data_IF_117347198160
#
_entry.id   IF_117347198160
#
_cell.length_a   1.000
_cell.length_b   1.000
_cell.length_c   1.000
_cell.angle_alpha   90.00
_cell.angle_beta   90.00
_cell.angle_gamma   90.00
#
_symmetry.space_group_name_H-M   'P 1'
#
loop_
_entity.id
_entity.type
_entity.pdbx_description
1 polymer ?
#
# COMPACT_ATOMS: atom_id res chain seq x y z
N UNK A 1 3.11 -36.84 9.94
CA UNK A 1 2.22 -36.54 10.04
C UNK A 1 1.19 -34.92 11.00
N UNK A 2 1.52 -35.56 12.41
CA UNK A 2 1.07 -34.64 13.40
C UNK A 2 1.77 -33.54 13.94
N UNK A 3 2.67 -32.94 13.00
CA UNK A 3 3.94 -31.33 13.37
C UNK A 3 3.03 -30.27 12.54
N UNK A 4 2.25 -30.85 11.29
CA UNK A 4 1.19 -29.77 10.96
C UNK A 4 0.11 -29.32 11.20
N UNK A 5 -0.68 -30.15 12.22
CA UNK A 5 -1.90 -29.69 12.94
C UNK A 5 -1.60 -28.52 13.77
N UNK A 6 -0.70 -28.77 14.72
CA UNK A 6 0.13 -28.05 16.02
C UNK A 6 0.37 -26.61 15.57
N UNK A 7 0.32 -26.05 14.40
CA UNK A 7 1.37 -24.60 13.33
C UNK A 7 0.02 -23.95 13.41
N UNK A 8 -1.45 -24.50 12.65
CA UNK A 8 -2.63 -23.26 12.90
C UNK A 8 -3.48 -23.34 13.71
N UNK A 9 -2.94 -23.96 15.02
CA UNK A 9 -3.50 -23.89 16.19
C UNK A 9 -3.51 -23.02 17.24
N UNK A 10 -2.23 -22.15 16.80
CA UNK A 10 -1.84 -21.17 17.49
C UNK A 10 -1.81 -19.84 16.64
N UNK A 11 -2.59 -19.45 15.87
CA UNK A 11 -3.39 -17.74 15.21
C UNK A 11 -4.18 -17.71 16.61
N UNK A 12 -3.14 -16.67 17.35
CA UNK A 12 -4.12 -16.50 18.45
C UNK A 12 -5.40 -15.47 17.99
N UNK A 13 -6.96 -16.01 18.53
CA UNK A 13 -8.42 -15.48 17.95
C UNK A 13 -7.70 -14.23 17.85
N UNK A 14 -7.87 -13.39 16.53
CA UNK A 14 -8.24 -11.98 17.24
C UNK A 14 -9.50 -11.76 17.79
N UNK A 15 -9.55 -10.98 18.70
CA UNK A 15 -10.76 -10.54 19.78
C UNK A 15 -11.82 -10.64 18.20
N UNK A 16 -13.35 -11.03 18.44
CA UNK A 16 -14.14 -10.57 17.47
C UNK A 16 -13.70 -9.35 16.49
N UNK A 17 -13.18 -9.06 15.30
CA UNK A 17 -12.94 -7.82 14.65
C UNK A 17 -14.39 -7.26 14.40
N UNK A 18 -14.49 -6.37 15.46
CA UNK A 18 -15.62 -5.54 15.51
C UNK A 18 -16.32 -4.85 14.12
N UNK A 19 -17.53 -5.27 14.03
CA UNK A 19 -18.25 -4.98 12.51
C UNK A 19 -18.41 -3.70 12.36
N UNK A 20 -17.19 -3.07 12.26
CA UNK A 20 -16.91 -1.81 11.40
C UNK A 20 -17.40 -1.60 10.22
N UNK A 21 -18.16 -0.91 10.12
CA UNK A 21 -18.40 -0.30 8.87
C UNK A 21 -17.66 0.36 7.65
N UNK A 22 -17.63 0.16 6.61
CA UNK A 22 -15.98 0.52 5.80
C UNK A 22 -16.04 2.00 6.02
N UNK A 23 -17.64 2.76 6.25
CA UNK A 23 -17.50 4.19 6.86
C UNK A 23 -16.77 4.86 7.69
N UNK A 24 -16.83 3.61 8.84
CA UNK A 24 -16.24 3.87 10.53
C UNK A 24 -14.91 3.36 10.23
N UNK A 25 -14.58 2.77 9.18
CA UNK A 25 -12.86 2.84 9.18
C UNK A 25 -12.51 4.11 8.55
N UNK A 26 -13.12 4.27 7.55
CA UNK A 26 -12.70 5.53 6.55
C UNK A 26 -12.74 6.68 7.97
N UNK A 27 -13.19 7.21 8.78
CA UNK A 27 -13.00 8.06 10.06
C UNK A 27 -11.97 7.36 10.73
N UNK A 28 -11.60 6.33 10.88
CA UNK A 28 -10.42 5.83 11.67
C UNK A 28 -8.75 6.18 11.03
N UNK A 29 -9.14 6.14 9.57
CA UNK A 29 -7.59 6.09 8.82
C UNK A 29 -7.44 7.82 8.74
N UNK A 30 -8.29 8.62 8.85
CA UNK A 30 -8.65 9.88 8.51
C UNK A 30 -8.94 10.80 9.74
N UNK A 31 -8.27 10.04 11.30
CA UNK A 31 -8.14 10.62 12.56
C UNK A 31 -6.94 10.94 12.71
N UNK A 32 -6.49 12.27 12.81
CA UNK A 32 -5.90 13.31 13.14
C UNK A 32 -3.96 12.61 13.53
N UNK A 33 -4.41 11.72 14.60
CA UNK A 33 -3.29 11.01 14.79
C UNK A 33 -3.06 10.00 15.06
N UNK A 34 -3.65 9.55 13.45
CA UNK A 34 -3.03 8.20 12.79
C UNK A 34 -1.14 8.41 12.40
N UNK A 35 -0.72 7.32 12.60
CA UNK A 35 0.71 7.07 12.31
C UNK A 35 0.98 7.35 10.81
N UNK A 36 1.80 7.93 10.08
CA UNK A 36 1.98 8.09 8.91
C UNK A 36 3.21 7.11 8.37
N UNK A 37 4.02 6.77 7.31
CA UNK A 37 4.74 5.96 6.41
C UNK A 37 6.19 6.89 7.88
N UNK A 38 5.99 8.15 8.15
CA UNK A 38 6.98 8.67 8.41
C UNK A 38 7.63 8.12 9.92
N UNK A 39 6.13 8.00 10.52
CA UNK A 39 6.13 7.24 11.97
C UNK A 39 6.73 5.92 11.92
N UNK A 40 6.06 5.25 11.10
CA UNK A 40 6.56 3.64 10.52
C UNK A 40 8.09 3.47 10.65
N UNK A 41 8.58 4.01 9.67
CA UNK A 41 10.08 3.78 9.13
C UNK A 41 10.70 3.73 9.71
N UNK A 42 11.22 4.69 10.96
CA UNK A 42 12.69 4.65 12.33
C UNK A 42 11.63 3.84 12.96
N UNK A 43 10.75 3.14 13.06
CA UNK A 43 10.07 1.74 14.07
C UNK A 43 10.19 0.53 13.64
N UNK A 44 10.30 0.33 12.12
CA UNK A 44 10.60 -0.92 11.47
C UNK A 44 11.86 -1.05 10.97
N UNK A 45 12.85 -0.22 10.57
CA UNK A 45 13.97 -0.59 9.82
C UNK A 45 14.67 0.28 10.46
N UNK A 46 15.96 -0.04 10.46
CA UNK A 46 17.28 0.10 11.21
C UNK A 46 18.56 1.41 9.77
N UNK A 47 19.17 2.41 9.99
CA UNK A 47 19.99 3.47 9.34
C UNK A 47 19.27 3.67 8.09
N UNK A 48 17.93 4.06 8.34
CA UNK A 48 17.21 4.47 7.10
C UNK A 48 18.19 6.46 6.39
N UNK A 49 18.74 5.61 4.95
CA UNK A 49 19.11 6.73 4.28
C UNK A 49 18.23 6.96 3.07
N UNK A 50 17.54 8.28 3.37
CA UNK A 50 16.80 8.94 2.61
C UNK A 50 17.35 9.46 1.08
N UNK A 51 16.92 9.15 0.40
CA UNK A 51 17.31 9.59 -1.40
C UNK A 51 16.34 10.38 -2.10
N UNK A 52 17.07 11.84 -2.63
CA UNK A 52 15.65 12.53 -2.84
C UNK A 52 16.31 12.59 -4.59
N UNK A 53 15.07 13.22 -5.45
CA UNK A 53 15.11 13.61 -6.42
C UNK A 53 14.50 12.64 -7.58
N UNK A 54 14.37 12.73 -8.72
CA UNK A 54 13.39 12.04 -10.07
C UNK A 54 14.95 11.71 -11.43
N UNK A 55 15.85 12.53 -10.97
CA UNK A 55 16.95 12.79 -11.83
C UNK A 55 16.02 13.38 -13.56
N UNK A 56 15.41 13.69 -13.80
CA UNK A 56 14.23 14.45 -14.53
C UNK A 56 13.89 15.98 -14.32
N UNK A 57 13.21 16.20 -13.03
CA UNK A 57 12.46 17.30 -13.08
C UNK A 57 13.45 17.95 -11.62
N UNK A 58 12.60 17.33 -10.70
CA UNK A 58 12.63 17.46 -8.99
C UNK A 58 12.66 16.40 -8.17
N UNK A 59 12.51 17.10 -7.06
CA UNK A 59 12.29 16.33 -5.81
C UNK A 59 10.49 16.65 -5.59
N UNK A 60 9.77 15.18 -5.04
CA UNK A 60 8.35 15.07 -4.23
C UNK A 60 8.41 14.93 -3.15
N UNK A 61 7.83 15.76 -2.05
CA UNK A 61 8.01 15.41 -1.10
C UNK A 61 6.85 14.38 -0.50
N UNK A 62 5.72 14.27 -1.31
CA UNK A 62 4.94 13.22 -1.25
C UNK A 62 5.09 11.93 -1.13
N UNK A 63 6.55 11.24 -1.69
CA UNK A 63 7.08 10.18 -1.90
C UNK A 63 8.69 10.24 -0.80
N UNK A 64 8.29 9.54 -0.14
CA UNK A 64 9.63 9.21 0.84
C UNK A 64 10.38 7.73 0.35
N UNK A 65 11.78 7.86 0.19
CA UNK A 65 12.55 6.61 -0.60
C UNK A 65 13.80 6.62 0.17
N UNK A 66 14.27 5.47 0.45
CA UNK A 66 15.96 5.11 0.59
C UNK A 66 15.98 3.91 0.78
N UNK A 67 17.48 3.67 1.63
CA UNK A 67 17.73 2.45 1.84
C UNK A 67 17.94 1.94 3.01
N UNK A 68 17.81 1.10 3.65
CA UNK A 68 18.06 1.12 5.41
C UNK A 68 18.04 -0.49 5.65
N UNK A 69 17.86 -0.87 6.45
CA UNK A 69 18.28 -2.55 7.12
C UNK A 69 17.14 -2.51 7.48
N UNK A 70 16.72 -4.23 7.06
CA UNK A 70 15.34 -5.05 8.35
C UNK A 70 15.90 -6.04 8.88
N UNK A 71 15.69 -6.09 10.04
CA UNK A 71 16.54 -7.33 10.68
C UNK A 71 17.95 -7.69 10.30
N UNK A 72 18.53 -6.63 9.84
CA UNK A 72 19.93 -7.15 8.92
C UNK A 72 20.09 -7.28 7.51
N UNK A 73 18.98 -7.27 7.10
CA UNK A 73 18.53 -7.48 5.62
C UNK A 73 18.64 -6.29 4.90
N UNK A 74 19.77 -5.56 3.79
CA UNK A 74 19.40 -4.43 3.16
C UNK A 74 18.39 -4.53 2.25
N UNK A 75 17.25 -3.78 2.66
CA UNK A 75 16.42 -3.36 1.90
C UNK A 75 15.92 -2.12 0.91
N UNK A 76 15.28 -1.61 0.07
CA UNK A 76 14.84 -0.18 -0.21
C UNK A 76 13.61 0.04 0.37
N UNK A 77 13.22 1.15 0.69
CA UNK A 77 11.87 1.66 1.77
C UNK A 77 11.40 2.32 0.50
N UNK A 78 10.12 2.26 -0.20
CA UNK A 78 9.33 3.14 -0.89
C UNK A 78 8.17 3.97 0.16
N UNK A 79 7.75 4.85 0.26
CA UNK A 79 6.68 5.23 1.13
C UNK A 79 6.02 6.65 0.51
N UNK A 80 4.39 6.33 -0.11
CA UNK A 80 3.92 7.62 0.18
C UNK A 80 3.60 7.92 1.29
N UNK A 81 3.69 9.65 1.93
CA UNK A 81 3.81 10.19 2.95
C UNK A 81 2.55 11.28 2.91
N UNK A 82 1.95 11.20 4.37
CA UNK A 82 1.22 12.29 4.61
C UNK A 82 1.32 12.90 5.69
N UNK A 83 1.15 14.49 5.64
CA UNK A 83 1.94 15.35 6.85
C UNK A 83 1.06 15.47 8.16
N UNK A 84 1.70 15.49 9.22
CA UNK A 84 0.92 15.64 10.18
C UNK A 84 -0.08 16.88 10.59
N UNK A 85 0.59 18.50 10.08
CA UNK A 85 0.07 19.16 10.23
C UNK A 85 -0.66 19.60 8.72
N UNK A 86 -0.71 21.21 8.98
CA UNK A 86 -1.08 22.23 7.27
C UNK A 86 0.27 22.32 6.74
N UNK A 87 1.32 22.95 7.40
CA UNK A 87 3.03 23.08 6.81
C UNK A 87 3.43 21.95 6.16
N UNK A 88 3.33 20.42 7.22
CA UNK A 88 3.91 19.38 6.23
C UNK A 88 3.05 18.81 5.11
N UNK A 89 1.43 18.86 5.47
CA UNK A 89 0.58 18.25 4.38
C UNK A 89 0.56 19.40 3.43
N UNK A 90 1.08 20.67 3.26
CA UNK A 90 1.32 21.12 2.20
C UNK A 90 3.04 20.77 1.35
N UNK A 91 3.86 20.61 2.05
CA UNK A 91 5.03 19.85 1.61
C UNK A 91 4.70 18.54 0.74
N UNK A 92 4.02 17.48 1.20
CA UNK A 92 3.53 16.25 0.62
C UNK A 92 2.32 16.16 -0.03
N UNK A 93 1.91 17.90 -0.43
CA UNK A 93 1.19 17.97 -1.13
C UNK A 93 -0.22 16.96 -1.09
N UNK A 94 -0.79 16.91 0.32
CA UNK A 94 -1.63 16.09 1.02
C UNK A 94 -1.96 14.68 0.74
N UNK A 95 -0.30 14.26 0.64
CA UNK A 95 -0.37 12.88 0.50
C UNK A 95 -0.76 12.35 -1.13
N UNK A 96 -0.61 13.20 -2.24
CA UNK A 96 -0.95 13.47 -3.52
C UNK A 96 0.08 13.35 -4.42
N UNK A 97 1.09 11.98 -4.76
CA UNK A 97 2.43 12.22 -5.66
C UNK A 97 1.86 13.08 -6.44
N UNK A 98 3.22 13.67 -7.24
CA UNK A 98 3.82 14.32 -8.51
C UNK A 98 4.37 13.35 -9.40
N UNK A 99 4.04 13.44 -10.49
CA UNK A 99 5.32 12.72 -10.96
C UNK A 99 6.28 12.45 -10.64
N UNK A 100 6.97 13.44 -10.36
CA UNK A 100 8.10 13.72 -9.50
C UNK A 100 8.27 12.36 -8.42
N UNK A 101 7.63 11.99 -7.74
CA UNK A 101 7.30 11.09 -7.23
C UNK A 101 7.51 9.17 -7.44
N UNK A 102 6.41 9.10 -8.69
CA UNK A 102 6.66 8.11 -8.60
C UNK A 102 7.60 7.60 -9.57
N UNK A 103 8.52 8.99 -10.51
CA UNK A 103 10.03 8.42 -11.01
C UNK A 103 10.88 8.76 -10.19
N UNK A 104 11.07 8.70 -9.24
CA UNK A 104 12.18 8.61 -7.92
C UNK A 104 11.43 7.14 -7.24
N UNK A 105 10.46 6.80 -6.87
CA UNK A 105 10.11 5.68 -6.65
C UNK A 105 10.65 4.71 -7.52
N UNK A 106 10.48 4.41 -9.18
CA UNK A 106 10.76 3.41 -10.00
C UNK A 106 12.49 3.75 -10.12
N UNK A 107 13.08 4.81 -9.95
CA UNK A 107 14.60 5.02 -9.80
C UNK A 107 14.81 4.07 -8.56
N UNK A 108 14.61 4.37 -7.44
CA UNK A 108 15.28 3.22 -6.33
C UNK A 108 14.03 1.83 -6.28
N UNK A 109 13.40 1.82 -7.00
CA UNK A 109 13.47 0.31 -7.50
C UNK A 109 14.29 -0.54 -8.29
N UNK A 110 14.51 0.17 -9.57
CA UNK A 110 15.21 -0.16 -10.54
C UNK A 110 16.76 -0.63 -9.78
N UNK A 111 16.87 0.44 -8.71
CA UNK A 111 18.16 0.61 -8.11
C UNK A 111 18.46 -0.66 -7.43
N UNK A 112 17.39 -0.78 -6.37
CA UNK A 112 16.96 -2.19 -5.26
C UNK A 112 17.47 -3.22 -6.39
N UNK A 113 16.39 -3.75 -7.79
CA UNK A 113 16.88 -5.03 -8.81
C UNK A 113 18.49 -4.72 -8.96
N UNK A 114 19.02 -3.87 -9.31
CA UNK A 114 20.61 -3.58 -9.50
C UNK A 114 21.71 -4.55 -8.22
N UNK A 115 20.92 -3.83 -7.07
CA UNK A 115 21.49 -4.44 -5.79
C UNK A 115 21.30 -5.83 -5.30
N UNK A 116 20.39 -6.05 -5.76
CA UNK A 116 19.42 -7.68 -5.48
C UNK A 116 18.90 -7.11 -4.04
N UNK A 117 18.28 -6.09 -3.67
CA UNK A 117 17.64 -5.55 -2.58
C UNK A 117 16.35 -5.74 -2.91
N UNK A 118 15.88 -6.31 -1.33
CA UNK A 118 13.83 -6.54 -1.67
C UNK A 118 13.51 -4.35 -1.59
N UNK A 119 12.06 -4.76 -2.33
CA UNK A 119 11.24 -3.21 -2.39
C UNK A 119 10.33 -3.53 -1.17
N UNK A 120 10.18 -2.80 0.03
CA UNK A 120 9.01 -2.23 1.00
C UNK A 120 8.02 -1.41 0.20
N UNK A 121 7.09 -1.41 -0.39
CA UNK A 121 6.48 -0.57 -0.08
C UNK A 121 4.99 0.39 0.60
N UNK A 122 5.57 1.48 1.35
CA UNK A 122 4.09 1.99 2.61
C UNK A 122 3.46 2.81 1.52
N UNK A 123 2.10 2.58 1.59
CA UNK A 123 1.14 3.20 0.62
C UNK A 123 0.38 3.44 1.54
N UNK A 124 -0.11 5.17 1.38
CA UNK A 124 -1.37 6.11 1.90
C UNK A 124 -1.18 7.24 1.16
N UNK A 125 -2.13 7.18 0.26
CA UNK A 125 -2.65 8.50 -0.91
C UNK A 125 -3.95 8.31 -1.06
N UNK A 126 -4.58 9.53 -0.57
CA UNK A 126 -6.31 9.62 -1.73
C UNK A 126 -6.06 9.68 -3.49
N UNK A 127 -5.00 9.60 -3.23
CA UNK A 127 -4.55 9.41 -5.20
C UNK A 127 -3.94 10.23 -5.81
N UNK A 128 -3.27 10.41 -6.64
CA UNK A 128 -2.28 10.99 -7.61
C UNK A 128 -3.03 12.65 -7.79
N UNK A 129 -1.89 13.37 -7.46
CA UNK A 129 -2.06 14.98 -7.77
C UNK A 129 -2.52 15.17 -9.08
N UNK A 130 -3.43 15.47 -8.92
CA UNK A 130 -4.87 16.13 -10.52
C UNK A 130 -4.37 17.71 -10.42
N UNK A 131 -3.82 18.05 -11.52
CA UNK A 131 -3.80 19.28 -11.46
C UNK A 131 -2.86 19.66 -12.88
N UNK A 132 -2.92 20.85 -13.92
CA UNK A 132 -2.14 20.99 -14.62
C UNK A 132 -0.91 21.09 -14.86
N UNK A 133 0.02 21.47 -14.18
CA UNK A 133 1.28 20.99 -13.67
C UNK A 133 1.81 20.10 -13.63
N UNK A 134 0.96 19.05 -13.09
CA UNK A 134 1.60 17.36 -12.77
C UNK A 134 1.03 16.61 -14.43
N UNK A 135 -0.15 17.31 -15.00
CA UNK A 135 -0.21 16.63 -16.23
C UNK A 135 0.47 17.36 -17.21
N UNK A 136 1.05 17.88 -17.45
CA UNK A 136 2.00 18.75 -17.75
C UNK A 136 3.78 18.13 -18.20
N UNK A 137 3.69 17.46 -17.17
CA UNK A 137 4.74 16.80 -16.46
C UNK A 137 5.04 15.11 -16.48
N UNK A 138 3.71 14.43 -17.13
CA UNK A 138 3.50 13.39 -17.19
C UNK A 138 3.28 12.74 -16.44
N UNK A 139 2.11 12.85 -15.43
CA UNK A 139 1.50 12.68 -14.27
C UNK A 139 1.14 10.94 -14.56
N UNK A 140 -0.07 10.54 -15.30
CA UNK A 140 -0.57 9.79 -16.67
C UNK A 140 0.78 8.37 -16.72
N UNK A 141 1.69 9.50 -17.55
CA UNK A 141 3.28 8.02 -18.11
C UNK A 141 3.74 7.37 -17.35
N UNK A 142 3.58 8.56 -16.00
CA UNK A 142 4.92 8.12 -14.23
C UNK A 142 4.23 6.93 -13.84
N UNK A 143 2.84 7.24 -13.94
CA UNK A 143 2.02 6.20 -12.85
C UNK A 143 2.09 4.73 -13.78
N UNK A 144 1.47 4.94 -15.11
CA UNK A 144 1.77 3.63 -16.08
C UNK A 144 3.11 3.12 -15.82
N UNK A 145 4.05 3.61 -16.44
CA UNK A 145 5.48 3.20 -16.32
C UNK A 145 5.63 2.57 -15.04
N UNK A 146 5.52 2.83 -13.88
CA UNK A 146 5.63 1.95 -12.63
C UNK A 146 5.10 1.24 -12.45
N UNK A 147 3.38 0.57 -13.20
CA UNK A 147 2.76 -0.35 -12.91
C UNK A 147 2.98 -1.12 -14.19
N UNK A 148 3.83 -0.96 -15.30
CA UNK A 148 4.44 -1.56 -15.71
C UNK A 148 5.78 -2.48 -15.40
N UNK A 149 6.95 -1.71 -14.92
CA UNK A 149 7.77 -1.72 -14.56
C UNK A 149 8.14 -2.60 -13.02
N UNK A 150 7.15 -2.10 -12.38
CA UNK A 150 7.16 -3.11 -11.34
C UNK A 150 6.74 -4.67 -11.15
N UNK A 151 5.80 -4.73 -12.56
CA UNK A 151 5.39 -6.07 -13.05
C UNK A 151 6.29 -6.58 -12.96
N UNK A 152 7.61 -6.39 -13.82
CA UNK A 152 8.67 -7.13 -14.03
C UNK A 152 10.26 -7.23 -13.49
N UNK A 153 9.86 -6.57 -12.01
CA UNK A 153 11.00 -6.30 -11.03
C UNK A 153 11.62 -7.39 -10.59
N UNK A 154 12.91 -7.45 -10.78
CA UNK A 154 13.73 -9.11 -10.37
C UNK A 154 14.23 -8.84 -9.30
N UNK A 155 13.13 -8.67 -8.47
CA UNK A 155 13.76 -8.58 -6.80
C UNK A 155 12.55 -8.61 -5.99
N UNK A 156 12.42 -9.22 -4.98
CA UNK A 156 10.78 -9.41 -4.21
C UNK A 156 10.46 -7.69 -3.69
N UNK A 157 8.95 -7.64 -4.55
CA UNK A 157 8.43 -6.37 -3.81
C UNK A 157 7.00 -6.74 -2.80
N UNK A 158 6.76 -6.13 -2.12
CA UNK A 158 6.26 -6.89 -0.68
C UNK A 158 5.53 -4.59 -0.32
N UNK A 159 4.23 -4.83 -0.52
CA UNK A 159 3.51 -3.69 -0.53
C UNK A 159 2.20 -3.45 0.49
N UNK A 160 2.10 -2.21 1.57
CA UNK A 160 1.66 -2.64 2.71
C UNK A 160 0.31 -1.25 2.24
N UNK A 161 -0.40 -1.55 2.50
CA UNK A 161 -1.68 -0.32 2.48
C UNK A 161 -1.77 0.22 4.15
N UNK A 162 -1.34 1.70 4.28
CA UNK A 162 -1.23 2.33 5.63
C UNK A 162 -3.13 2.65 5.79
N UNK A 163 -3.61 3.43 5.20
CA UNK A 163 -4.61 3.93 5.54
C UNK A 163 -5.60 4.26 4.27
N UNK A 164 -5.15 4.88 2.94
CA UNK A 164 -6.09 5.17 1.96
C UNK A 164 -5.15 4.99 1.00
N UNK A 165 -5.27 3.48 0.00
CA UNK A 165 -4.78 3.32 -1.39
C UNK A 165 -5.47 3.96 -2.31
N UNK A 166 -5.53 5.09 -2.93
CA UNK A 166 -6.09 5.89 -4.11
C UNK A 166 -5.96 5.45 -5.28
N UNK A 167 -6.59 5.00 -5.86
CA UNK A 167 -6.63 4.87 -7.38
C UNK A 167 -5.21 4.56 -8.22
N UNK A 168 -5.45 4.60 -9.37
CA UNK A 168 -3.45 4.75 -9.55
C UNK A 168 -2.28 5.19 -9.21
N UNK A 169 -2.99 6.02 -8.03
CA UNK A 169 -1.49 6.82 -7.06
C UNK A 169 -1.15 5.27 -6.32
N UNK A 170 -1.99 4.87 -5.93
CA UNK A 170 -1.58 3.42 -4.62
C UNK A 170 -1.54 2.54 -5.80
N UNK A 171 -1.81 1.83 -6.84
CA UNK A 171 -1.59 1.42 -7.45
C UNK A 171 0.08 1.13 -8.52
N UNK A 172 0.37 2.14 -8.53
CA UNK A 172 1.48 2.23 -8.85
C UNK A 172 2.79 2.02 -7.73
N UNK A 173 2.49 1.98 -6.64
CA UNK A 173 3.31 1.25 -5.91
C UNK A 173 2.70 0.14 -5.39
N UNK A 174 1.59 -0.66 -5.61
CA UNK A 174 0.75 -1.52 -5.49
C UNK A 174 1.32 -2.51 -6.27
N UNK A 175 1.53 -2.87 -7.16
CA UNK A 175 2.33 -3.98 -7.94
C UNK A 175 3.69 -4.48 -7.68
N UNK A 176 2.90 -5.92 -6.90
CA UNK A 176 3.94 -6.33 -5.81
C UNK A 176 3.63 -7.95 -5.99
N UNK A 177 4.46 -8.72 -5.17
CA UNK A 177 4.61 -10.30 -4.84
C UNK A 177 3.47 -10.50 -3.86
N UNK A 178 3.17 -9.58 -3.14
CA UNK A 178 2.36 -9.83 -1.77
C UNK A 178 1.72 -8.04 -1.07
N UNK A 179 0.61 -7.88 -1.38
CA UNK A 179 -0.35 -6.98 -0.67
C UNK A 179 -0.71 -7.31 0.22
N UNK A 180 0.25 -6.43 1.56
CA UNK A 180 -1.12 -6.22 2.60
C UNK A 180 -2.13 -5.15 2.68
N UNK A 181 -2.62 -5.17 3.84
CA UNK A 181 -3.79 -3.46 3.79
C UNK A 181 -3.49 -3.96 5.77
N UNK A 182 -3.36 -2.35 6.42
CA UNK A 182 -3.92 -2.24 7.77
C UNK A 182 -5.06 -2.66 8.12
N UNK A 183 -5.81 -3.31 9.11
CA UNK A 183 -7.17 -3.42 8.99
C UNK A 183 -8.19 -2.52 8.93
N UNK A 184 -8.09 -1.35 9.48
CA UNK A 184 -9.07 -0.07 9.08
C UNK A 184 -7.87 0.31 7.75
N UNK A 185 -7.28 -0.25 6.66
CA UNK A 185 -7.45 0.24 5.37
C UNK A 185 -8.23 0.18 4.97
N UNK A 186 -8.07 1.55 3.69
CA UNK A 186 -9.22 1.10 2.35
C UNK A 186 -8.25 1.22 0.91
N UNK A 187 -9.28 0.43 0.04
CA UNK A 187 -8.03 0.22 -1.22
C UNK A 187 -9.29 0.51 -2.38
N UNK A 188 -8.96 1.78 -3.04
CA UNK A 188 -10.31 1.91 -4.25
C UNK A 188 -10.01 2.42 -5.41
N UNK A 189 -10.49 2.20 -6.55
CA UNK A 189 -10.82 3.16 -7.93
C UNK A 189 -10.53 4.20 -7.82
N UNK A 190 -11.62 4.80 -6.81
CA UNK A 190 -12.16 6.07 -6.68
C UNK A 190 -12.39 6.71 -5.52
N UNK A 191 -12.77 7.40 -4.87
CA UNK A 191 -13.54 8.22 -3.00
C UNK A 191 -14.37 7.76 -3.12
N UNK A 192 -15.28 7.23 -2.00
CA UNK A 192 -16.35 7.05 -2.02
C UNK A 192 -17.46 8.63 -2.20
N UNK A 193 -16.98 10.05 -2.12
CA UNK A 193 -17.61 11.11 -2.23
C UNK A 193 -17.26 11.07 -3.91
N UNK A 194 -16.25 10.77 -4.80
CA UNK A 194 -16.15 10.80 -5.88
C UNK A 194 -17.01 9.98 -6.84
N UNK A 195 -17.25 8.30 -6.52
CA UNK A 195 -18.53 7.72 -6.64
C UNK A 195 -19.79 8.11 -6.81
N UNK A 196 -19.75 8.67 -5.76
CA UNK A 196 -21.62 9.24 -5.17
C UNK A 196 -22.07 10.23 -6.28
N UNK A 197 -20.44 11.27 -6.66
CA UNK A 197 -20.64 12.64 -7.14
C UNK A 197 -20.99 11.78 -9.00
N UNK A 198 -20.08 10.90 -9.24
CA UNK A 198 -20.40 10.41 -10.76
C UNK A 198 -21.10 9.88 -11.02
N UNK A 199 -21.74 8.20 -10.33
CA UNK A 199 -22.69 7.52 -10.51
C UNK A 199 -24.43 8.20 -10.00
N UNK A 200 -24.46 9.00 -8.75
CA UNK A 200 -25.86 9.17 -8.20
C UNK A 200 -25.76 10.60 -8.49
N UNK A 201 -24.75 11.93 -8.59
CA UNK A 201 -25.01 12.72 -8.80
C UNK A 201 -25.42 13.79 -7.71
N UNK A 202 -24.86 13.08 -6.50
CA UNK A 202 -24.90 13.37 -5.15
C UNK A 202 -24.02 13.71 -3.92
N UNK A 203 -22.84 14.18 -4.41
CA UNK A 203 -21.80 13.56 -3.16
C UNK A 203 -22.09 13.86 -1.87
N UNK A 204 -22.78 13.79 -1.35
CA UNK A 204 -23.59 13.79 0.24
C UNK A 204 -23.62 12.74 0.58
N UNK A 205 -23.80 11.55 -0.16
CA UNK A 205 -23.74 10.26 -0.02
C UNK A 205 -22.61 9.54 -0.41
N UNK A 206 -22.20 10.16 0.21
CA UNK A 206 -20.59 9.30 0.34
C UNK A 206 -20.34 8.41 1.43
N UNK A 207 -20.91 8.28 2.50
CA UNK A 207 -21.13 7.39 3.75
C UNK A 207 -21.53 5.85 3.02
N UNK A 208 -22.86 6.59 2.59
CA UNK A 208 -23.83 5.24 1.39
C UNK A 208 -22.61 4.60 0.12
N UNK A 209 -21.97 5.32 -0.48
CA UNK A 209 -21.27 4.81 -1.40
C UNK A 209 -20.15 4.53 -0.75
N UNK A 210 -19.20 4.66 0.52
CA UNK A 210 -18.28 4.12 1.20
C UNK A 210 -18.72 2.15 1.70
N UNK A 211 -20.05 2.01 2.23
CA UNK A 211 -20.41 0.46 2.38
C UNK A 211 -20.52 -0.21 1.05
N UNK A 212 -21.12 0.79 0.29
CA UNK A 212 -21.13 -0.59 -1.00
C UNK A 212 -19.90 -0.96 -1.98
N UNK A 213 -18.85 0.13 -2.16
CA UNK A 213 -17.69 -0.34 -2.66
C UNK A 213 -17.44 -0.93 -2.32
N UNK A 214 -17.38 -2.04 -1.77
CA UNK A 214 -16.72 -3.28 -0.75
C UNK A 214 -15.03 -3.10 -1.20
N UNK A 215 -14.69 -1.70 -0.46
CA UNK A 215 -13.05 -1.24 -0.19
C UNK A 215 -12.28 -1.44 0.92
N UNK A 216 -13.33 -2.45 1.93
CA UNK A 216 -12.36 -2.42 3.31
C UNK A 216 -11.16 -3.96 2.57
N UNK A 217 -10.68 -3.95 3.84
CA UNK A 217 -9.23 -4.60 3.85
C UNK A 217 -9.98 -6.42 3.59
N UNK A 218 -10.94 -6.44 4.57
CA UNK A 218 -11.73 -8.04 4.21
C UNK A 218 -12.21 -8.12 3.28
N UNK A 219 -12.97 -6.96 2.52
CA UNK A 219 -13.71 -7.03 1.15
C UNK A 219 -12.86 -7.57 0.28
N UNK A 220 -11.55 -6.78 0.24
CA UNK A 220 -10.77 -7.01 -0.93
C UNK A 220 -9.84 -8.27 -0.41
N UNK A 221 -10.00 -8.88 0.68
CA UNK A 221 -8.71 -10.53 0.86
C UNK A 221 -10.06 -11.06 0.07
N UNK A 222 -11.58 -11.03 0.30
CA UNK A 222 -12.22 -12.31 0.03
C UNK A 222 -12.77 -12.20 -1.33
N UNK A 223 -11.95 -10.73 -2.39
CA UNK A 223 -11.99 -10.53 -3.83
C UNK A 223 -10.70 -11.58 -4.01
N UNK A 224 -9.49 -11.79 -3.40
CA UNK A 224 -8.44 -11.96 -3.90
C UNK A 224 -7.31 -10.93 -4.36
N UNK A 225 -7.57 -9.42 -3.68
CA UNK A 225 -7.08 -8.51 -3.99
C UNK A 225 -6.12 -8.42 -3.06
N UNK A 226 -6.36 -8.42 -1.82
CA UNK A 226 -5.44 -8.41 -0.54
C UNK A 226 -4.93 -9.31 -0.27
N UNK A 227 -3.60 -9.97 0.04
CA UNK A 227 -2.91 -11.24 0.21
C UNK A 227 -3.20 -11.36 1.89
N UNK A 228 -3.22 -10.39 2.64
CA UNK A 228 -2.65 -10.39 4.13
C UNK A 228 -3.84 -9.07 4.62
N UNK A 229 -4.32 -8.87 6.10
CA UNK A 229 -4.55 -8.05 6.63
C UNK A 229 -3.79 -8.03 8.10
N UNK A 230 -3.04 -6.60 8.37
CA UNK A 230 -2.24 -6.38 9.48
C UNK A 230 -3.04 -6.07 10.70
N UNK A 231 -2.94 -6.43 11.75
CA UNK A 231 -4.16 -6.12 12.94
C UNK A 231 -3.43 -4.64 13.34
N UNK A 232 -4.36 -3.66 13.44
CA UNK A 232 -3.90 -2.77 14.75
C UNK A 232 -3.88 -2.67 15.67
N UNK A 233 -3.93 -1.57 16.46
CA UNK A 233 -4.20 -1.61 18.44
C UNK A 233 -5.68 -1.47 17.90
N UNK A 234 -6.26 -1.81 18.97
CA UNK A 234 -7.60 -1.48 19.33
C UNK A 234 -8.12 -0.19 19.04
N UNK A 235 -9.39 -0.11 18.75
CA UNK A 235 -9.59 2.00 17.95
C UNK A 235 -8.88 2.31 17.41
N UNK A 236 -7.50 1.60 16.34
CA UNK A 236 -6.89 1.63 15.80
C UNK A 236 -5.43 2.52 15.53
N UNK A 237 -4.65 2.43 14.95
CA UNK A 237 -3.49 2.63 14.64
C UNK A 237 -2.79 3.48 15.58
N UNK A 238 -3.23 5.04 15.82
CA UNK A 238 -3.25 5.96 16.82
C UNK A 238 -3.30 5.73 18.24
N UNK A 239 -3.87 4.88 18.49
CA UNK A 239 -4.01 4.26 20.45
C UNK A 239 -2.43 4.09 20.26
N UNK A 240 -1.90 3.11 19.60
CA UNK A 240 -0.39 2.13 20.09
C UNK A 240 0.34 2.08 18.39
N UNK A 241 0.65 3.20 18.09
CA UNK A 241 1.63 2.69 17.18
C UNK A 241 2.83 2.37 17.35
N UNK A 242 3.09 1.41 18.16
CA UNK A 242 4.75 0.98 18.38
C UNK A 242 4.15 -0.72 18.20
N UNK A 243 2.80 -1.19 18.62
CA UNK A 243 2.66 -2.11 18.60
C UNK A 243 1.76 -2.47 16.89
N UNK A 244 1.58 -1.80 16.34
CA UNK A 244 0.71 -1.63 14.83
C UNK A 244 1.98 -1.89 14.16
N UNK A 245 3.74 -0.98 14.42
CA UNK A 245 4.83 -1.22 13.93
C UNK A 245 5.50 -2.60 13.99
N UNK A 246 4.92 -2.86 14.86
CA UNK A 246 5.68 -4.67 15.04
C UNK A 246 4.47 -5.92 14.69
N UNK A 247 3.54 -5.43 14.52
CA UNK A 247 2.83 -6.54 13.21
C UNK A 247 3.31 -6.13 11.99
N UNK A 248 3.44 -4.77 11.37
CA UNK A 248 3.87 -4.90 10.13
C UNK A 248 5.37 -5.31 9.84
N UNK A 249 6.08 -5.18 11.17
CA UNK A 249 7.52 -5.77 11.56
C UNK A 249 7.33 -7.02 10.96
N UNK A 250 6.38 -7.80 11.42
CA UNK A 250 6.05 -9.38 11.53
C UNK A 250 5.89 -9.65 10.19
N UNK A 251 4.71 -9.05 9.85
CA UNK A 251 4.39 -9.07 8.30
C UNK A 251 5.82 -8.96 7.47
N UNK A 252 6.19 -8.20 7.07
CA UNK A 252 7.43 -8.12 6.30
C UNK A 252 8.34 -9.17 6.59
N UNK A 253 8.86 -9.41 7.57
CA UNK A 253 9.62 -10.89 7.98
C UNK A 253 8.86 -12.36 7.23
N UNK A 254 8.13 -12.48 7.90
CA UNK A 254 7.24 -13.78 6.95
C UNK A 254 7.06 -12.97 5.33
N UNK A 255 6.98 -12.12 5.23
CA UNK A 255 6.61 -12.25 3.60
C UNK A 255 8.22 -11.87 2.84
N UNK A 256 9.20 -11.41 3.14
CA UNK A 256 10.23 -11.76 3.30
C UNK A 256 10.84 -13.14 2.84
N UNK A 257 10.88 -13.92 4.19
CA UNK A 257 11.25 -14.93 4.18
C UNK A 257 10.55 -16.37 3.14
N UNK A 258 9.38 -15.64 2.69
CA UNK A 258 8.87 -16.76 1.21
C UNK A 258 9.47 -16.12 0.05
N UNK A 259 10.02 -14.77 0.10
CA UNK A 259 10.07 -14.30 -1.39
C UNK A 259 11.16 -14.78 -2.16
N UNK A 260 12.04 -14.48 -0.51
CA UNK A 260 13.88 -14.47 -0.82
C UNK A 260 13.92 -16.44 -0.99
N UNK A 261 13.14 -17.20 -0.65
CA UNK A 261 13.23 -18.52 -1.06
C UNK A 261 13.27 -19.10 -2.41
N UNK A 262 12.43 -18.21 -3.27
CA UNK A 262 11.78 -18.63 -4.58
C UNK A 262 12.88 -17.99 -5.53
N UNK A 263 13.57 -19.26 -6.59
CA UNK A 263 13.90 -18.38 -7.50
C UNK A 263 12.98 -17.41 -8.69
N UNK A 264 14.41 -16.33 -9.31
CA UNK A 264 13.58 -15.69 -9.79
C UNK A 264 12.65 -15.69 -10.84
N UNK A 265 12.36 -16.72 -11.53
CA UNK A 265 11.34 -16.70 -12.56
C UNK A 265 9.95 -17.41 -11.65
N UNK A 266 9.84 -18.26 -10.81
CA UNK A 266 9.20 -18.58 -9.91
C UNK A 266 8.30 -17.02 -9.38
N UNK A 267 9.36 -16.26 -8.96
CA UNK A 267 8.77 -14.99 -8.49
C UNK A 267 8.31 -14.19 -9.63
N UNK A 268 8.57 -13.89 -10.61
CA UNK A 268 8.38 -13.13 -11.71
C UNK A 268 6.79 -13.67 -12.34
N UNK A 269 6.63 -15.34 -12.42
CA UNK A 269 5.62 -15.98 -12.77
C UNK A 269 4.71 -15.66 -11.74
N UNK A 270 5.11 -15.98 -10.33
CA UNK A 270 3.71 -16.06 -9.27
C UNK A 270 3.18 -14.42 -9.53
N UNK A 271 4.16 -13.23 -9.57
CA UNK A 271 3.60 -12.12 -9.67
C UNK A 271 2.38 -11.70 -10.67
N UNK A 272 3.32 -12.12 -12.23
CA UNK A 272 1.90 -11.54 -12.86
C UNK A 272 0.80 -13.24 -12.70
N UNK A 273 0.45 -14.11 -12.18
CA UNK A 273 -0.49 -14.98 -11.97
C UNK A 273 -1.45 -14.15 -10.91
N UNK A 274 -0.93 -13.60 -9.95
CA UNK A 274 -1.62 -12.74 -9.20
C UNK A 274 -2.57 -11.84 -9.53
N UNK A 275 -1.74 -11.20 -10.65
CA UNK A 275 -2.76 -10.26 -11.22
C UNK A 275 -3.84 -10.47 -12.24
N UNK A 276 -3.47 -11.50 -12.85
CA UNK A 276 -4.03 -12.66 -13.72
C UNK A 276 -5.38 -13.10 -13.34
N UNK A 277 -5.46 -13.25 -12.10
CA UNK A 277 -6.83 -14.03 -11.22
C UNK A 277 -7.58 -12.65 -10.77
N UNK A 278 -7.18 -11.44 -10.49
CA UNK A 278 -8.03 -10.94 -10.03
C UNK A 278 -9.33 -10.07 -10.78
N UNK A 279 -10.08 -10.15 -10.43
CA UNK A 279 -11.35 -10.02 -11.63
C UNK A 279 -11.95 -11.57 -12.08
N UNK A 280 -11.82 -12.02 -11.63
CA UNK A 280 -12.36 -13.79 -11.93
C UNK A 280 -13.98 -13.73 -11.59
N UNK A 281 -14.57 -14.32 -12.51
CA UNK A 281 -16.18 -14.23 -12.80
C UNK A 281 -16.57 -15.81 -12.60
N UNK A 282 -17.80 -15.99 -12.46
CA UNK A 282 -18.06 -17.41 -11.99
C UNK A 282 -19.75 -16.95 -13.60
N UNK A 283 -19.61 -16.93 -14.59
CA UNK A 283 -20.54 -17.22 -15.67
C UNK A 283 -22.11 -17.55 -15.11
N UNK A 284 -23.01 -17.10 -14.55
CA UNK A 284 -24.00 -17.80 -14.25
C UNK A 284 -24.67 -18.06 -15.40
N UNK A 285 -24.69 -19.63 -16.16
CA UNK A 285 -25.53 -20.35 -17.45
C UNK A 285 -26.83 -20.17 -16.82
N UNK A 286 -27.41 -19.12 -17.38
CA UNK A 286 -28.75 -18.60 -17.34
C UNK A 286 -29.44 -19.66 -18.37
N UNK A 287 -29.92 -21.10 -17.39
CA UNK A 287 -31.09 -21.47 -18.06
C UNK A 287 -32.37 -21.11 -18.35
#
# INVERSE_FOLDING_TARGET
SLIYSDFISQQRRCPQMSELTACQRLDIIRHKGRPTAKDYIPLIFDDFFEMHGDRLFGDDGAVMGGIAYFKGIPVTVIAEVKGRDLAENQKCNFGMPHPEGYRKALRLARQAEKFHRPVICLVDTAGAFCGVEAEKRGQGEAIAKNIMEFMTLKTPVISIILGEGGSGGALALAVCDELAMLENAIYSVISPRGFASILWKDSTREREACDIMKITAEDLTRLGVCDHIISEADGGAHNDPQLTAENISDYIEGALKRKLQKGLDELLEGRYNKFRTVGEFEESSQE
#
